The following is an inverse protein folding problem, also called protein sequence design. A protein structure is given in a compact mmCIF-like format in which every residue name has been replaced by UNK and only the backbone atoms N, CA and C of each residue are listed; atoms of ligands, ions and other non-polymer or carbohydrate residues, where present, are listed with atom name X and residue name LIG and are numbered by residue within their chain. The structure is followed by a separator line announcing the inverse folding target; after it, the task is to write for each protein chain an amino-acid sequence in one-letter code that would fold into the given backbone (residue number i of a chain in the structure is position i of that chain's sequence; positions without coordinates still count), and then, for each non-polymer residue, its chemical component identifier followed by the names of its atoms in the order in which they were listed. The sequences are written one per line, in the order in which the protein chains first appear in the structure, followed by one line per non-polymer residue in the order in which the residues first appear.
data_IF_741813727520
#
_entry.id   IF_741813727520
#
_cell.length_a   1.000
_cell.length_b   1.000
_cell.length_c   1.000
_cell.angle_alpha   90.00
_cell.angle_beta   90.00
_cell.angle_gamma   90.00
#
_symmetry.space_group_name_H-M   'P 1'
#
loop_
_entity.id
_entity.type
_entity.pdbx_description
1 polymer ?
#
# COMPACT_ATOMS: atom_id res chain seq x y z
N UNK A 1 -21.84 21.51 -56.78
CA UNK A 1 -20.88 20.08 -55.95
C UNK A 1 -19.80 20.62 -54.70
N UNK A 2 -20.69 20.41 -53.09
CA UNK A 2 -20.56 20.79 -52.61
C UNK A 2 -19.28 19.87 -51.71
N UNK A 3 -18.01 20.21 -51.24
CA UNK A 3 -17.28 19.61 -50.61
C UNK A 3 -17.59 19.74 -49.18
N UNK A 4 -18.47 18.75 -48.52
CA UNK A 4 -18.23 18.55 -46.87
C UNK A 4 -16.94 18.52 -46.55
N UNK A 5 -16.38 19.23 -45.21
CA UNK A 5 -15.87 19.08 -44.32
C UNK A 5 -16.28 18.13 -43.52
N UNK A 6 -15.53 17.14 -43.03
CA UNK A 6 -15.89 16.20 -42.03
C UNK A 6 -15.29 16.66 -40.55
N UNK A 7 -15.71 17.34 -39.89
CA UNK A 7 -15.56 17.82 -38.68
C UNK A 7 -15.53 16.66 -37.52
N UNK A 8 -14.44 16.71 -37.03
CA UNK A 8 -14.20 15.42 -36.07
C UNK A 8 -14.36 16.33 -34.79
N UNK A 9 -15.80 15.71 -33.83
CA UNK A 9 -16.16 16.24 -32.83
C UNK A 9 -15.29 15.52 -31.66
N UNK A 10 -14.44 16.52 -30.77
CA UNK A 10 -13.43 16.06 -29.33
C UNK A 10 -14.80 15.49 -28.61
N UNK A 11 -15.22 15.03 -28.02
CA UNK A 11 -15.91 14.13 -26.75
C UNK A 11 -14.98 14.54 -25.78
N UNK A 12 -15.41 16.14 -24.81
CA UNK A 12 -15.01 16.38 -23.93
C UNK A 12 -15.43 15.68 -22.64
N UNK A 13 -14.95 14.87 -22.31
CA UNK A 13 -15.07 14.11 -20.81
C UNK A 13 -15.42 15.08 -19.98
N UNK A 14 -16.53 15.32 -19.19
CA UNK A 14 -16.47 16.46 -18.03
C UNK A 14 -14.84 15.97 -16.89
N UNK A 15 -14.32 16.72 -16.40
CA UNK A 15 -13.72 16.26 -15.56
C UNK A 15 -14.21 15.36 -13.90
N UNK A 16 -13.59 14.11 -14.30
CA UNK A 16 -14.04 13.62 -13.05
C UNK A 16 -13.81 14.33 -11.73
N UNK A 17 -14.38 14.46 -10.44
CA UNK A 17 -14.27 15.21 -9.34
C UNK A 17 -13.71 14.05 -8.43
N UNK A 18 -12.26 13.86 -8.88
CA UNK A 18 -11.52 13.40 -8.08
C UNK A 18 -11.05 14.21 -6.66
N UNK A 19 -12.01 13.88 -5.69
CA UNK A 19 -12.25 14.30 -4.29
C UNK A 19 -10.47 14.69 -3.62
N UNK A 20 -10.91 16.33 -3.18
CA UNK A 20 -9.37 16.42 -2.76
C UNK A 20 -8.87 15.57 -1.83
N UNK A 21 -7.67 14.76 -2.96
CA UNK A 21 -6.57 13.94 -2.32
C UNK A 21 -6.46 15.10 -1.34
N UNK A 22 -6.51 15.44 0.10
CA UNK A 22 -5.76 16.08 1.21
C UNK A 22 -4.44 15.45 1.53
N UNK A 23 -3.32 15.87 1.47
CA UNK A 23 -2.10 14.62 1.61
C UNK A 23 -2.23 14.95 3.33
N UNK A 24 -2.44 13.98 3.64
CA UNK A 24 -2.11 13.61 5.10
C UNK A 24 -1.07 13.89 5.68
N UNK A 25 -0.50 15.22 6.85
CA UNK A 25 0.24 15.62 6.76
C UNK A 25 1.23 14.16 8.00
N UNK A 26 2.55 14.66 7.34
CA UNK A 26 3.25 13.52 7.83
C UNK A 26 3.53 13.37 9.30
N UNK A 27 2.77 12.47 9.80
CA UNK A 27 2.17 12.42 11.38
C UNK A 27 4.20 11.32 12.09
N UNK A 28 4.13 12.49 12.76
CA UNK A 28 5.37 11.85 13.36
C UNK A 28 4.99 10.53 14.33
N UNK A 29 6.00 9.39 13.14
CA UNK A 29 5.89 8.11 14.52
C UNK A 29 7.62 7.86 14.87
N UNK A 30 7.08 6.66 15.49
CA UNK A 30 8.33 6.40 16.23
C UNK A 30 9.13 5.48 15.60
N UNK A 31 8.55 4.36 14.34
CA UNK A 31 9.11 3.23 14.32
C UNK A 31 8.21 3.29 12.71
N UNK A 32 9.29 3.19 11.49
CA UNK A 32 8.32 2.66 9.96
C UNK A 32 9.21 1.23 10.53
N UNK A 33 8.31 0.06 9.55
CA UNK A 33 8.29 -0.58 9.52
C UNK A 33 8.10 -1.32 8.27
N UNK A 34 8.50 -1.70 7.74
CA UNK A 34 8.60 -2.28 6.39
C UNK A 34 8.69 -3.77 6.37
N UNK A 35 7.50 -4.84 6.14
CA UNK A 35 7.41 -6.46 5.87
C UNK A 35 7.59 -6.61 4.64
N UNK A 36 8.81 -7.20 4.23
CA UNK A 36 9.15 -6.95 3.01
C UNK A 36 8.83 -9.01 2.93
N UNK A 37 8.56 -9.20 2.10
CA UNK A 37 7.80 -10.68 1.99
C UNK A 37 8.32 -11.55 0.55
N UNK A 38 9.16 -12.15 0.58
CA UNK A 38 9.46 -12.99 -0.84
C UNK A 38 8.21 -13.77 -1.09
N UNK A 39 7.71 -13.70 -3.07
CA UNK A 39 6.54 -14.17 -3.38
C UNK A 39 7.30 -14.89 -4.67
N UNK A 40 8.90 -15.05 -4.86
CA UNK A 40 9.16 -15.40 -6.10
C UNK A 40 8.94 -17.01 -6.58
N UNK A 41 9.49 -17.86 -8.05
CA UNK A 41 8.83 -18.67 -8.13
C UNK A 41 8.77 -19.95 -7.19
N UNK A 42 10.72 -19.82 -6.54
CA UNK A 42 11.14 -21.02 -5.58
C UNK A 42 10.09 -20.91 -4.38
N UNK A 43 9.00 -19.80 -4.18
CA UNK A 43 8.45 -20.01 -2.94
C UNK A 43 7.14 -21.16 -2.93
N UNK A 44 7.31 -21.91 -2.42
CA UNK A 44 5.75 -22.43 -2.24
C UNK A 44 4.77 -22.32 -1.71
N UNK A 45 3.32 -22.62 -1.46
CA UNK A 45 2.16 -21.93 -1.01
C UNK A 45 2.35 -21.99 0.35
N UNK A 46 3.11 -23.77 1.07
CA UNK A 46 3.21 -23.79 2.38
C UNK A 46 4.15 -22.65 3.03
N UNK A 47 5.53 -22.44 2.41
CA UNK A 47 6.16 -21.60 2.67
C UNK A 47 5.60 -20.07 2.94
N UNK A 48 5.36 -19.42 1.73
CA UNK A 48 4.19 -18.59 1.67
C UNK A 48 3.25 -18.52 3.00
N UNK A 49 2.55 -19.04 3.10
CA UNK A 49 1.71 -19.31 4.41
C UNK A 49 2.86 -19.38 5.76
N UNK A 50 3.79 -19.94 5.76
CA UNK A 50 4.39 -20.18 6.83
C UNK A 50 4.87 -18.55 7.32
N UNK A 51 5.56 -17.81 6.64
CA UNK A 51 6.02 -16.82 6.39
C UNK A 51 4.91 -15.53 7.04
N UNK A 52 3.87 -15.62 6.36
CA UNK A 52 2.53 -14.85 6.70
C UNK A 52 1.86 -15.26 7.79
N UNK A 53 1.29 -16.21 8.42
CA UNK A 53 0.67 -16.30 9.06
C UNK A 53 1.82 -15.92 10.65
N UNK A 54 3.51 -16.60 10.50
CA UNK A 54 4.88 -16.24 11.26
C UNK A 54 4.57 -14.74 11.75
N UNK A 55 4.22 -13.85 10.81
CA UNK A 55 4.33 -12.09 10.54
C UNK A 55 3.10 -11.73 11.44
N UNK A 56 1.94 -12.58 10.58
CA UNK A 56 0.81 -12.08 11.31
C UNK A 56 0.83 -12.19 12.89
N UNK A 57 0.89 -13.58 13.46
CA UNK A 57 1.03 -14.06 14.72
C UNK A 57 1.94 -12.95 15.58
N UNK A 58 3.42 -12.86 15.05
CA UNK A 58 4.17 -11.52 16.10
C UNK A 58 3.77 -10.27 15.95
N UNK A 59 2.68 -9.40 14.54
CA UNK A 59 2.49 -8.36 14.72
C UNK A 59 0.64 -8.83 16.00
N UNK A 60 0.66 -9.50 16.09
CA UNK A 60 -0.61 -9.99 17.18
C UNK A 60 0.18 -10.35 18.76
N UNK A 61 1.22 -10.17 19.00
CA UNK A 61 1.89 -10.59 20.09
C UNK A 61 1.83 -8.96 20.99
N UNK A 62 1.32 -9.22 22.45
CA UNK A 62 1.26 -8.21 23.08
C UNK A 62 2.41 -7.12 23.53
N UNK A 63 3.53 -8.38 23.39
CA UNK A 63 4.86 -7.71 23.46
C UNK A 63 5.40 -7.07 22.47
N UNK A 64 5.37 -7.66 21.55
CA UNK A 64 5.52 -6.81 19.84
C UNK A 64 4.85 -4.95 19.76
N UNK A 65 3.31 -5.77 20.15
CA UNK A 65 2.66 -4.28 20.21
C UNK A 65 3.10 -3.09 21.45
N UNK A 66 3.08 -3.87 22.50
CA UNK A 66 4.04 -2.59 23.26
C UNK A 66 5.33 -2.18 23.27
N UNK A 67 6.28 -2.79 22.40
CA UNK A 67 7.76 -2.88 22.33
C UNK A 67 7.66 -1.86 21.29
N UNK A 68 6.58 -2.13 19.61
CA UNK A 68 6.40 -1.38 18.79
C UNK A 68 5.79 0.41 18.99
N UNK A 69 4.98 0.19 20.11
CA UNK A 69 4.23 1.55 20.65
C UNK A 69 5.35 2.32 21.92
N UNK A 70 6.30 2.08 22.12
CA UNK A 70 6.96 2.12 23.64
C UNK A 70 7.63 3.76 23.29
N UNK A 71 7.51 4.11 21.93
CA UNK A 71 8.20 5.52 21.89
C UNK A 71 7.44 6.57 21.84
N UNK A 72 7.88 7.96 22.15
CA UNK A 72 7.18 9.18 22.99
C UNK A 72 6.08 9.38 21.84
N UNK A 73 5.83 9.12 20.56
CA UNK A 73 4.61 9.71 19.73
C UNK A 73 3.31 8.30 20.22
N UNK A 74 3.62 7.17 21.06
CA UNK A 74 3.24 5.67 20.29
C UNK A 74 2.47 5.13 19.15
N UNK A 75 3.14 5.53 18.22
CA UNK A 75 2.86 5.46 16.69
C UNK A 75 4.09 5.13 16.01
N UNK A 76 3.14 4.37 15.13
CA UNK A 76 4.27 3.51 14.48
C UNK A 76 3.54 3.64 13.27
N UNK A 77 4.50 3.50 11.40
CA UNK A 77 3.71 3.65 10.21
C UNK A 77 4.72 2.05 9.99
N UNK A 78 3.33 0.66 9.22
CA UNK A 78 3.82 -0.08 8.98
C UNK A 78 3.26 -0.19 7.51
N UNK A 79 4.09 -0.75 6.80
CA UNK A 79 3.79 -1.18 5.19
C UNK A 79 4.10 -2.97 5.35
N UNK A 80 3.49 -3.32 4.55
CA UNK A 80 4.19 -4.69 3.16
C UNK A 80 4.34 -4.54 1.89
N UNK A 81 5.69 -4.92 1.45
CA UNK A 81 6.02 -5.08 0.41
C UNK A 81 6.38 -6.66 0.00
N UNK A 82 5.80 -6.74 -1.02
CA UNK A 82 5.82 -8.15 -2.05
C UNK A 82 6.28 -8.27 -3.20
N UNK A 83 7.24 -8.97 -3.15
CA UNK A 83 8.17 -9.03 -4.53
C UNK A 83 8.21 -10.69 -5.31
N UNK A 84 8.23 -11.00 -6.32
CA UNK A 84 8.55 -12.05 -7.42
C UNK A 84 9.15 -11.86 -8.20
N UNK A 85 9.57 -13.03 -9.00
CA UNK A 85 10.52 -12.82 -10.42
C UNK A 85 9.94 -13.55 -11.66
#
# INVERSE_FOLDING_TARGET
MFLAAAGAAFLTLPPVPWGEVRAQGIESVDLILLLAIDCSYSVSPTEYNLQTQGLALALLDPEIVEAALAGPNGKIALAVMQWSS
#
